data_IF_105808112101
#
_entry.id   IF_105808112101
#
_cell.length_a   1.000
_cell.length_b   1.000
_cell.length_c   1.000
_cell.angle_alpha   90.00
_cell.angle_beta   90.00
_cell.angle_gamma   90.00
#
_symmetry.space_group_name_H-M   'P 1'
#
loop_
_entity.id
_entity.type
_entity.pdbx_description
1 polymer ?
#
# COMPACT_ATOMS: atom_id res chain seq x y z
N UNK A 1 22.49 13.56 -31.87
CA UNK A 1 20.64 14.60 -32.33
C UNK A 1 19.87 13.60 -32.29
N UNK A 2 19.65 12.97 -33.46
CA UNK A 2 18.32 12.29 -33.31
C UNK A 2 18.31 11.11 -32.45
N UNK A 3 19.16 10.50 -31.70
CA UNK A 3 19.37 9.24 -30.39
C UNK A 3 19.07 9.77 -29.67
N UNK A 4 19.17 11.12 -28.88
CA UNK A 4 18.72 10.97 -27.76
C UNK A 4 17.48 11.68 -27.77
N UNK A 5 16.38 12.35 -28.93
CA UNK A 5 15.34 12.54 -28.88
C UNK A 5 14.37 11.05 -28.88
N UNK A 6 14.71 10.12 -29.78
CA UNK A 6 14.00 8.63 -29.46
C UNK A 6 14.70 8.17 -28.41
N UNK A 7 15.86 8.43 -27.25
CA UNK A 7 16.10 7.95 -26.06
C UNK A 7 14.87 8.31 -25.14
N UNK A 8 14.70 10.02 -25.37
CA UNK A 8 14.03 10.82 -24.07
C UNK A 8 12.41 10.37 -24.85
N UNK A 9 12.03 10.26 -25.68
CA UNK A 9 10.02 9.13 -25.97
C UNK A 9 10.16 8.51 -25.67
N UNK A 10 11.30 7.26 -25.83
CA UNK A 10 10.75 5.76 -25.40
C UNK A 10 11.02 5.56 -23.75
N UNK A 11 11.66 6.76 -22.83
CA UNK A 11 11.97 7.01 -21.72
C UNK A 11 9.94 7.37 -20.81
N UNK A 12 9.56 8.35 -21.65
CA UNK A 12 8.31 9.01 -21.45
C UNK A 12 7.17 7.98 -21.87
N UNK A 13 7.57 7.24 -22.74
CA UNK A 13 6.34 5.66 -23.29
C UNK A 13 6.40 4.80 -21.72
N UNK A 14 7.94 4.35 -22.02
CA UNK A 14 8.22 3.36 -20.47
C UNK A 14 7.46 3.49 -19.33
N UNK A 15 7.98 5.14 -18.98
CA UNK A 15 7.28 5.18 -17.58
C UNK A 15 5.67 5.91 -17.38
N UNK A 16 5.16 6.21 -18.37
CA UNK A 16 3.78 5.85 -18.37
C UNK A 16 3.03 4.51 -18.25
N UNK A 17 3.54 3.91 -18.92
CA UNK A 17 3.22 2.67 -18.79
C UNK A 17 3.25 1.80 -17.68
N UNK A 18 4.35 2.16 -17.25
CA UNK A 18 5.22 1.74 -15.30
C UNK A 18 3.91 2.50 -14.43
N UNK A 19 3.98 3.43 -15.03
CA UNK A 19 2.61 4.38 -13.65
C UNK A 19 1.13 3.94 -13.85
N UNK A 20 0.91 3.16 -14.79
CA UNK A 20 -0.36 2.52 -15.49
C UNK A 20 0.04 1.30 -14.49
N UNK A 21 0.49 0.91 -14.93
CA UNK A 21 0.43 -0.80 -14.27
C UNK A 21 0.77 -0.59 -12.48
N UNK A 22 1.40 0.33 -12.26
CA UNK A 22 1.51 0.45 -10.49
C UNK A 22 0.04 0.90 -10.01
N UNK A 23 -0.50 1.77 -11.24
CA UNK A 23 -2.09 2.02 -10.28
C UNK A 23 -3.24 0.87 -10.75
N UNK A 24 -3.33 -0.09 -11.17
CA UNK A 24 -3.68 -1.26 -11.21
C UNK A 24 -3.43 -2.23 -10.18
N UNK A 25 -2.24 -2.26 -10.23
CA UNK A 25 -1.75 -2.85 -9.09
C UNK A 25 -2.35 -2.58 -7.21
N UNK A 26 -2.63 -1.65 -7.19
CA UNK A 26 -2.85 -0.78 -6.15
C UNK A 26 -4.53 -0.75 -6.09
N UNK A 27 -5.45 -0.71 -7.10
CA UNK A 27 -6.64 -1.35 -7.20
C UNK A 27 -7.02 -2.77 -6.95
N UNK A 28 -5.90 -3.64 -7.44
CA UNK A 28 -5.77 -4.96 -7.06
C UNK A 28 -5.77 -5.49 -5.52
N UNK A 29 -4.84 -4.69 -5.29
CA UNK A 29 -4.25 -4.71 -3.82
C UNK A 29 -5.50 -4.31 -2.54
N UNK A 30 -6.10 -3.02 -3.16
CA UNK A 30 -7.51 -2.77 -2.21
C UNK A 30 -8.12 -3.88 -2.54
N UNK A 31 -8.55 -4.63 -3.46
CA UNK A 31 -10.04 -5.39 -3.65
C UNK A 31 -9.36 -6.72 -2.75
N UNK A 32 -7.89 -7.23 -3.23
CA UNK A 32 -7.35 -8.02 -2.64
C UNK A 32 -7.68 -8.09 -0.78
N UNK A 33 -7.14 -6.87 -0.26
CA UNK A 33 -7.39 -6.63 1.39
C UNK A 33 -8.84 -6.51 1.87
N UNK A 34 -9.74 -6.29 0.92
CA UNK A 34 -11.33 -5.68 1.45
C UNK A 34 -11.53 -7.71 1.34
N UNK A 35 -11.23 -9.00 0.50
CA UNK A 35 -11.48 -10.40 0.54
C UNK A 35 -10.84 -10.16 2.17
N UNK A 36 -10.03 -10.20 2.02
CA UNK A 36 -8.83 -10.14 3.74
C UNK A 36 -9.82 -10.19 4.81
N UNK A 37 -10.46 -9.02 4.72
CA UNK A 37 -11.04 -7.68 6.02
C UNK A 37 -12.47 -8.39 5.97
N UNK A 38 -13.23 -9.70 4.98
CA UNK A 38 -14.52 -9.95 4.86
C UNK A 38 -14.50 -11.46 5.99
N UNK A 39 -13.27 -11.95 5.28
CA UNK A 39 -12.90 -12.85 5.94
C UNK A 39 -12.69 -13.19 7.20
N UNK A 40 -12.24 -12.01 7.87
CA UNK A 40 -11.51 -12.11 9.02
C UNK A 40 -13.08 -11.32 9.68
N UNK A 41 -13.83 -10.62 9.34
CA UNK A 41 -15.35 -10.63 9.73
C UNK A 41 -15.78 -12.06 9.97
N UNK A 42 -16.06 -12.91 9.27
CA UNK A 42 -16.75 -13.85 9.46
C UNK A 42 -16.26 -14.93 10.26
N UNK A 43 -14.88 -15.28 9.89
CA UNK A 43 -14.22 -16.20 11.27
C UNK A 43 -14.43 -15.40 12.52
N UNK A 44 -14.09 -13.81 12.63
CA UNK A 44 -14.73 -13.76 14.11
C UNK A 44 -16.56 -13.23 14.50
N UNK A 45 -17.34 -13.75 13.81
CA UNK A 45 -18.16 -14.09 14.33
C UNK A 45 -18.89 -15.12 14.50
N UNK A 46 -17.76 -16.27 13.61
CA UNK A 46 -18.01 -17.44 13.69
C UNK A 46 -17.14 -17.65 15.50
N UNK A 47 -16.88 -17.28 15.87
CA UNK A 47 -15.51 -17.54 17.29
C UNK A 47 -16.72 -17.16 17.90
N UNK A 48 -16.88 -16.15 17.86
CA UNK A 48 -18.04 -15.51 19.07
C UNK A 48 -19.36 -16.70 19.38
N UNK A 49 -19.56 -17.11 18.08
CA UNK A 49 -21.15 -18.28 18.25
C UNK A 49 -19.79 -20.17 18.67
N UNK A 50 -19.02 -20.04 18.93
CA UNK A 50 -18.33 -20.89 19.19
C UNK A 50 -17.94 -22.16 18.28
N UNK A 51 -17.84 -21.89 17.07
CA UNK A 51 -17.94 -22.50 15.79
C UNK A 51 -16.91 -23.02 15.25
N UNK A 52 -15.75 -21.41 15.83
CA UNK A 52 -14.74 -21.83 14.99
C UNK A 52 -13.51 -21.65 16.21
N UNK A 53 -12.04 -22.56 16.44
CA UNK A 53 -11.12 -22.20 17.04
C UNK A 53 -10.79 -21.23 17.05
N UNK A 54 -9.96 -20.57 18.29
CA UNK A 54 -9.08 -19.86 18.42
C UNK A 54 -7.71 -19.37 17.44
N UNK A 55 -7.54 -20.48 17.04
CA UNK A 55 -6.45 -20.81 16.25
C UNK A 55 -6.90 -20.18 14.41
N UNK A 56 -7.72 -20.82 14.25
CA UNK A 56 -8.54 -20.05 13.22
C UNK A 56 -8.42 -18.86 12.81
N UNK A 57 -8.95 -18.12 13.86
CA UNK A 57 -9.22 -16.55 14.44
C UNK A 57 -7.55 -16.04 14.35
N UNK A 58 -6.53 -16.07 15.05
CA UNK A 58 -5.40 -16.09 14.71
C UNK A 58 -4.81 -15.97 13.48
N UNK A 59 -4.79 -16.88 12.85
CA UNK A 59 -4.57 -17.21 11.56
C UNK A 59 -4.92 -16.80 10.58
N UNK A 60 -6.45 -16.08 10.68
CA UNK A 60 -6.91 -14.73 9.35
C UNK A 60 -6.52 -13.83 10.28
N UNK A 61 -6.18 -13.19 11.07
CA UNK A 61 -5.56 -12.07 11.44
C UNK A 61 -4.07 -11.85 11.21
N UNK A 62 -3.29 -12.69 11.20
CA UNK A 62 -1.89 -12.72 10.55
C UNK A 62 -1.82 -12.82 8.74
N UNK A 63 -2.71 -13.63 8.51
CA UNK A 63 -2.93 -13.51 6.97
C UNK A 63 -3.57 -12.21 6.60
N UNK A 64 -4.32 -11.32 7.46
CA UNK A 64 -5.01 -9.85 6.87
C UNK A 64 -3.38 -9.03 7.32
N UNK A 65 -3.04 -8.92 8.50
CA UNK A 65 -1.76 -8.45 8.69
C UNK A 65 -0.79 -8.42 7.31
N UNK A 66 0.00 -9.41 7.31
CA UNK A 66 0.62 -9.91 6.06
C UNK A 66 0.08 -9.18 4.38
N UNK A 67 -1.26 -9.03 4.42
CA UNK A 67 -1.92 -8.80 2.95
C UNK A 67 -1.43 -6.87 3.12
N UNK A 68 -2.00 -6.35 4.24
CA UNK A 68 -1.52 -4.76 4.70
C UNK A 68 -0.52 -4.63 4.27
N UNK A 69 0.75 -5.54 4.84
CA UNK A 69 2.04 -5.39 4.32
C UNK A 69 2.21 -5.20 3.16
N UNK A 70 1.53 -5.85 2.43
CA UNK A 70 2.21 -6.40 1.02
C UNK A 70 1.33 -4.98 0.12
N UNK A 71 0.36 -4.29 1.06
CA UNK A 71 -0.48 -3.37 0.03
C UNK A 71 0.21 -1.99 0.34
N UNK A 72 1.01 -1.76 1.41
CA UNK A 72 1.82 -0.65 1.81
C UNK A 72 2.87 -0.56 0.64
N UNK A 73 4.07 -1.83 0.60
CA UNK A 73 4.71 -1.98 -0.65
C UNK A 73 4.25 -1.65 -2.21
N UNK A 74 2.67 -1.90 -2.28
CA UNK A 74 2.36 -1.66 -3.56
C UNK A 74 2.06 -0.28 -3.67
N UNK A 75 1.63 0.46 -2.87
CA UNK A 75 1.33 2.30 -2.29
C UNK A 75 3.12 2.56 -2.71
N UNK A 76 3.68 2.03 -1.91
CA UNK A 76 5.00 2.43 -2.30
C UNK A 76 5.50 2.28 -3.54
N UNK A 77 5.38 1.73 -4.10
CA UNK A 77 5.50 1.24 -5.72
C UNK A 77 5.37 1.88 -6.37
N UNK A 78 3.78 2.32 -6.25
CA UNK A 78 3.24 3.68 -6.86
C UNK A 78 3.77 4.59 -7.04
N UNK A 79 4.14 4.81 -5.94
CA UNK A 79 4.68 6.83 -5.69
C UNK A 79 6.17 6.78 -6.19
N UNK A 80 6.75 5.23 -6.19
CA UNK A 80 7.88 5.62 -6.71
C UNK A 80 8.26 5.56 -8.45
N UNK A 81 6.87 5.16 -8.65
CA UNK A 81 6.83 5.02 -10.69
C UNK A 81 6.13 6.42 -10.71
N UNK A 82 5.19 7.32 -10.04
CA UNK A 82 4.85 8.36 -10.19
C UNK A 82 5.85 9.78 -10.27
N UNK A 83 6.54 9.03 -9.12
CA UNK A 83 8.14 10.71 -8.79
C UNK A 83 9.13 10.29 -10.41
N UNK A 84 9.26 9.15 -10.66
CA UNK A 84 10.28 8.62 -11.94
C UNK A 84 9.22 9.38 -13.17
N UNK A 85 7.80 9.45 -13.52
CA UNK A 85 7.75 9.71 -14.09
C UNK A 85 7.51 11.07 -14.36
N UNK A 86 7.34 11.44 -13.10
CA UNK A 86 7.43 13.11 -13.10
C UNK A 86 8.97 13.69 -13.05
N UNK A 87 10.11 13.12 -13.04
CA UNK A 87 11.57 13.31 -13.13
C UNK A 87 11.97 13.28 -14.76
N UNK A 88 11.24 12.33 -15.30
CA UNK A 88 11.45 11.93 -16.50
C UNK A 88 10.52 13.28 -17.45
N UNK A 89 9.41 14.12 -16.92
CA UNK A 89 8.93 14.75 -17.96
C UNK A 89 9.68 16.46 -16.84
N UNK A 90 10.58 16.50 -16.46
CA UNK A 90 11.17 17.68 -15.86
C UNK A 90 10.65 18.15 -15.48
N UNK A 91 9.64 17.94 -14.73
CA UNK A 91 8.93 18.50 -13.33
C UNK A 91 9.59 18.60 -11.82
N UNK A 92 10.28 19.52 -11.62
CA UNK A 92 11.02 19.57 -10.78
C UNK A 92 9.79 19.05 -9.21
N UNK A 93 10.71 18.22 -8.46
CA UNK A 93 10.44 17.44 -7.01
C UNK A 93 9.87 18.78 -5.83
N UNK A 94 9.73 20.07 -6.26
CA UNK A 94 9.39 20.65 -5.57
C UNK A 94 8.04 21.24 -5.08
N UNK A 95 7.02 20.42 -5.44
CA UNK A 95 5.17 20.43 -5.23
C UNK A 95 5.48 19.43 -4.26
N UNK A 96 6.35 19.36 -3.04
CA UNK A 96 5.75 18.84 -1.86
C UNK A 96 4.14 19.26 -1.79
N UNK A 97 3.31 18.54 -1.92
CA UNK A 97 1.55 18.87 -1.52
C UNK A 97 2.15 17.38 -0.76
N UNK A 98 2.15 17.25 0.59
CA UNK A 98 1.54 16.60 1.49
C UNK A 98 -0.37 16.94 1.26
N UNK A 99 -0.79 15.48 0.63
CA UNK A 99 -2.28 15.78 0.63
C UNK A 99 -2.43 14.49 0.81
N UNK A 100 -2.75 14.33 1.89
CA UNK A 100 -3.70 13.25 2.53
C UNK A 100 -3.64 11.80 2.52
N UNK A 101 -2.36 11.30 3.99
CA UNK A 101 -2.76 10.33 4.37
C UNK A 101 -2.67 10.92 5.75
N UNK A 102 -3.74 10.89 6.89
CA UNK A 102 -3.01 10.78 8.05
C UNK A 102 -2.11 9.46 8.41
N UNK A 103 -1.07 10.49 8.37
CA UNK A 103 -0.24 9.06 9.21
C UNK A 103 -0.58 8.57 10.57
N UNK A 104 -1.56 7.74 10.78
CA UNK A 104 -2.00 6.98 11.43
C UNK A 104 -0.66 6.43 12.72
N UNK A 105 0.34 6.76 12.43
CA UNK A 105 1.12 6.64 13.46
C UNK A 105 0.07 6.81 15.52
N UNK A 106 -0.52 5.21 15.49
CA UNK A 106 -0.77 4.69 16.51
C UNK A 106 0.21 4.57 17.40
N UNK A 107 0.64 5.69 18.38
CA UNK A 107 1.70 5.42 19.40
C UNK A 107 0.88 4.19 20.49
N UNK A 108 2.12 3.40 20.26
CA UNK A 108 2.05 2.25 21.01
C UNK A 108 1.69 2.90 22.40
N UNK A 109 0.74 2.39 22.88
CA UNK A 109 0.80 3.04 24.74
C UNK A 109 2.36 1.89 25.00
N UNK A 110 2.77 2.83 25.89
CA UNK A 110 3.75 2.84 26.84
C UNK A 110 3.09 3.13 27.71
N UNK A 111 1.73 3.34 28.35
CA UNK A 111 1.61 3.62 29.95
C UNK A 111 2.25 2.16 30.64
N UNK A 112 3.03 2.83 31.72
CA UNK A 112 3.00 2.55 32.90
C UNK A 112 4.21 2.58 33.64
N UNK A 113 4.20 3.67 34.54
CA UNK A 113 5.16 3.37 35.74
C UNK A 113 6.18 3.36 36.43
N UNK A 114 7.21 4.64 37.06
CA UNK A 114 6.95 4.66 38.27
C UNK A 114 7.72 6.15 38.17
N UNK A 115 6.55 7.30 39.16
CA UNK A 115 7.32 8.09 40.09
C UNK A 115 7.60 7.27 40.72
N UNK A 116 8.93 7.67 41.41
CA UNK A 116 9.42 8.07 42.34
C UNK A 116 10.82 8.77 42.66
#
# INVERSE_FOLDING_TARGET
>A
MRKIQSDIEFRVIESYFSLLLAKEMIALGNDTLALFREHLKEVTSLNKTGSVSRYELLQAQVRFKEQKTIQLEIENRYRRAFNAFNCQLGFDETRYIRSQTKILLKPSRRSATLTS
#
